data_IF_942188844609
#
_entry.id   IF_942188844609
#
_cell.length_a   1.000
_cell.length_b   1.000
_cell.length_c   1.000
_cell.angle_alpha   90.00
_cell.angle_beta   90.00
_cell.angle_gamma   90.00
#
_symmetry.space_group_name_H-M   'P 1'
#
loop_
_entity.id
_entity.type
_entity.pdbx_description
1 polymer ?
#
# COMPACT_ATOMS: atom_id res chain seq x y z
N UNK A 1 0.76 0.58 -5.94
CA UNK A 1 0.69 0.60 -4.18
C UNK A 1 2.28 0.02 -3.87
N UNK A 2 2.43 -1.66 -4.61
CA UNK A 2 3.42 -2.25 -3.67
C UNK A 2 4.93 -1.09 -3.71
N UNK A 3 5.30 -0.54 -4.91
CA UNK A 3 6.19 0.29 -5.33
C UNK A 3 6.25 1.58 -4.32
N UNK A 4 5.64 2.10 -3.98
CA UNK A 4 5.54 3.64 -3.28
C UNK A 4 5.72 2.62 -1.32
N UNK A 5 4.89 1.61 -1.13
CA UNK A 5 4.93 0.90 0.26
C UNK A 5 6.66 0.67 0.11
N UNK A 6 6.97 0.10 -0.55
CA UNK A 6 8.80 -0.15 -0.71
C UNK A 6 9.83 1.07 -0.50
N UNK A 7 9.34 2.24 -1.45
CA UNK A 7 10.12 3.31 -1.12
C UNK A 7 10.27 3.91 0.33
N UNK A 8 8.33 3.90 1.03
CA UNK A 8 8.45 4.09 2.18
C UNK A 8 9.54 3.79 3.74
N UNK A 9 9.53 2.20 3.35
CA UNK A 9 9.94 1.30 4.13
C UNK A 9 11.82 1.76 3.84
N UNK A 10 12.19 1.78 2.55
CA UNK A 10 13.56 1.82 2.60
C UNK A 10 14.08 2.96 3.17
N UNK A 11 12.79 4.08 3.09
CA UNK A 11 13.08 5.44 3.74
C UNK A 11 12.88 5.64 5.17
N UNK A 12 12.16 4.74 5.96
CA UNK A 12 12.39 4.53 7.31
C UNK A 12 13.22 3.59 7.75
N UNK A 13 14.07 2.58 7.21
CA UNK A 13 14.63 1.96 7.95
C UNK A 13 16.36 2.59 7.50
N UNK A 14 16.93 3.39 6.28
CA UNK A 14 17.63 4.07 5.99
C UNK A 14 18.08 4.96 6.95
N UNK A 15 17.44 4.96 7.81
CA UNK A 15 17.71 6.04 8.90
C UNK A 15 17.78 7.66 8.68
N UNK A 16 17.66 8.03 6.95
CA UNK A 16 17.76 9.35 6.48
C UNK A 16 16.83 10.38 6.89
N UNK A 17 15.62 10.00 6.91
CA UNK A 17 14.82 10.66 8.25
C UNK A 17 15.04 11.51 9.81
N UNK A 18 15.21 12.36 10.17
CA UNK A 18 15.21 12.90 11.57
C UNK A 18 14.37 12.13 12.22
N UNK A 19 14.47 11.64 13.53
CA UNK A 19 13.31 11.45 14.08
C UNK A 19 12.79 12.48 15.08
N UNK A 20 11.84 12.09 15.02
CA UNK A 20 10.62 13.42 14.79
C UNK A 20 9.74 14.33 13.86
N UNK A 21 10.89 14.42 12.78
CA UNK A 21 10.66 14.74 11.94
C UNK A 21 9.23 14.57 11.25
N UNK A 22 8.51 16.04 10.69
CA UNK A 22 7.12 15.57 9.74
C UNK A 22 7.09 14.67 8.66
N UNK A 23 8.31 15.16 7.96
CA UNK A 23 8.44 13.79 6.94
C UNK A 23 8.71 12.47 6.96
N UNK A 24 8.97 11.75 8.32
CA UNK A 24 9.28 10.50 9.29
C UNK A 24 7.88 10.25 9.31
N UNK A 25 6.96 11.64 9.96
CA UNK A 25 5.29 10.52 10.20
C UNK A 25 4.68 10.89 8.70
N UNK A 26 4.73 11.61 7.91
CA UNK A 26 4.22 11.88 6.72
C UNK A 26 4.22 10.44 5.79
N UNK A 27 6.03 9.73 5.60
CA UNK A 27 6.22 8.64 5.28
C UNK A 27 5.64 6.90 6.33
N UNK A 28 5.21 7.38 7.36
CA UNK A 28 4.70 6.42 8.44
C UNK A 28 3.37 6.31 8.05
N UNK A 29 2.27 7.31 7.51
CA UNK A 29 1.39 6.92 7.43
C UNK A 29 0.71 6.75 5.93
N UNK A 30 1.90 7.16 5.05
CA UNK A 30 1.69 5.98 4.04
C UNK A 30 2.11 4.78 3.77
N UNK A 31 3.05 4.45 4.26
CA UNK A 31 3.40 3.02 4.78
C UNK A 31 2.37 2.13 5.46
N UNK A 32 1.59 2.81 6.39
CA UNK A 32 0.30 2.24 6.78
C UNK A 32 -0.87 2.31 6.32
N UNK A 33 -0.99 3.29 5.60
CA UNK A 33 -2.06 3.24 4.40
C UNK A 33 -1.92 2.41 3.54
N UNK A 34 -0.49 1.85 2.84
CA UNK A 34 -0.40 0.82 2.05
C UNK A 34 -0.67 -0.36 2.39
N UNK A 35 -0.34 -0.22 3.67
CA UNK A 35 0.03 -1.57 4.43
C UNK A 35 -2.24 -2.06 4.51
N UNK A 36 -2.52 -1.21 5.34
CA UNK A 36 -4.33 -1.43 5.45
C UNK A 36 -4.72 -1.66 4.04
N UNK A 37 -4.66 -1.36 3.58
CA UNK A 37 -5.30 -1.35 1.84
C UNK A 37 -4.92 -2.69 0.99
N UNK A 38 -3.89 -3.35 1.40
CA UNK A 38 -3.25 -4.54 1.35
C UNK A 38 -4.11 -5.50 2.12
N UNK A 39 -3.59 -5.43 3.53
CA UNK A 39 -4.81 -6.06 4.45
C UNK A 39 -6.34 -6.51 4.24
N UNK A 40 -7.00 -4.57 3.64
CA UNK A 40 -8.13 -4.98 3.34
C UNK A 40 -8.25 -6.02 2.00
N UNK A 41 -7.32 -5.67 0.85
CA UNK A 41 -7.78 -6.72 -0.26
C UNK A 41 -7.29 -8.22 0.26
N UNK A 42 -7.02 -8.54 1.28
CA UNK A 42 -6.29 -9.94 1.33
C UNK A 42 -7.85 -10.90 2.38
N UNK A 43 -8.62 -9.67 3.49
CA UNK A 43 -9.75 -9.71 3.90
C UNK A 43 -10.81 -10.02 3.03
N UNK A 44 -10.64 -10.04 2.18
CA UNK A 44 -12.17 -9.69 1.09
C UNK A 44 -12.48 -8.43 0.79
N UNK A 45 -11.65 -8.08 -0.11
CA UNK A 45 -11.93 -7.46 -1.56
C UNK A 45 -12.54 -8.42 -2.22
N UNK A 46 -13.99 -8.46 -2.40
CA UNK A 46 -14.76 -9.22 -3.23
C UNK A 46 -14.15 -9.56 -4.52
N UNK A 47 -14.06 -11.10 -4.48
CA UNK A 47 -13.15 -11.59 -5.65
C UNK A 47 -14.88 -10.80 -7.03
N UNK A 48 -14.39 -10.51 -7.66
CA UNK A 48 -14.51 -10.12 -8.98
C UNK A 48 -14.24 -11.25 -9.73
N UNK A 49 -14.65 -12.92 -9.57
CA UNK A 49 -15.03 -13.81 -9.19
C UNK A 49 -16.59 -13.54 -10.15
N UNK A 50 -16.62 -12.56 -11.36
CA UNK A 50 -18.21 -12.57 -11.66
C UNK A 50 -18.31 -11.20 -12.93
N UNK A 51 -17.46 -10.94 -13.92
CA UNK A 51 -17.41 -11.04 -15.18
C UNK A 51 -16.88 -11.39 -16.23
N UNK A 52 -16.86 -12.73 -16.45
CA UNK A 52 -16.43 -13.23 -17.92
C UNK A 52 -17.09 -13.27 -18.60
N UNK A 53 -18.41 -11.92 -19.08
CA UNK A 53 -19.00 -11.97 -19.73
C UNK A 53 -18.68 -13.09 -21.14
N UNK A 54 -18.73 -13.43 -21.74
CA UNK A 54 -18.29 -13.99 -22.68
C UNK A 54 -19.14 -12.75 -23.85
N UNK A 55 -18.23 -11.82 -24.53
CA UNK A 55 -19.11 -11.07 -25.43
C UNK A 55 -18.46 -11.34 -26.63
N UNK A 56 -18.99 -12.70 -27.09
CA UNK A 56 -19.07 -12.76 -28.87
C UNK A 56 -20.09 -13.38 -29.31
N UNK A 57 -20.65 -12.88 -30.65
CA UNK A 57 -21.77 -13.46 -31.34
C UNK A 57 -21.43 -14.83 -32.10
#
# INVERSE_FOLDING_TARGET
>A
INRMRQIARDLLNSGELPEGSRVRRDVQDIWAAGNYARQYKRRGGITESGKQGKNEC
#
